data_IF_854881759319
#
_entry.id   IF_854881759319
#
_cell.length_a   1.000
_cell.length_b   1.000
_cell.length_c   1.000
_cell.angle_alpha   90.00
_cell.angle_beta   90.00
_cell.angle_gamma   90.00
#
_symmetry.space_group_name_H-M   'P 1'
#
loop_
_entity.id
_entity.type
_entity.pdbx_description
1 polymer ?
#
# COMPACT_ATOMS: atom_id res chain seq x y z
N UNK A 1 12.05 -15.50 -22.12
CA UNK A 1 12.40 -14.54 -20.14
C UNK A 1 10.95 -13.48 -20.40
N UNK A 2 10.07 -13.36 -19.54
CA UNK A 2 8.69 -12.38 -19.36
C UNK A 2 9.04 -11.05 -18.41
N UNK A 3 9.30 -10.03 -18.07
CA UNK A 3 9.05 -8.94 -17.21
C UNK A 3 7.63 -8.46 -17.40
N UNK A 4 6.99 -9.05 -16.91
CA UNK A 4 5.44 -8.92 -16.18
C UNK A 4 5.43 -8.23 -14.71
N UNK A 5 4.60 -6.71 -15.17
CA UNK A 5 4.42 -5.93 -14.08
C UNK A 5 2.82 -5.74 -14.16
N UNK A 6 1.82 -5.83 -12.94
CA UNK A 6 0.48 -5.81 -12.88
C UNK A 6 0.56 -4.30 -11.57
N UNK A 7 0.72 -3.38 -12.30
CA UNK A 7 0.27 -2.22 -11.60
C UNK A 7 -0.83 -1.49 -11.18
N UNK A 8 -0.54 -1.09 -9.75
CA UNK A 8 -2.20 -0.88 -9.34
C UNK A 8 -2.81 0.81 -9.55
N UNK A 9 -2.05 1.59 -10.65
CA UNK A 9 -2.97 2.54 -11.27
C UNK A 9 -3.84 2.23 -11.97
N UNK A 10 -4.67 2.48 -12.23
CA UNK A 10 -5.73 1.91 -12.96
C UNK A 10 -6.37 3.51 -13.62
N UNK A 11 -7.31 3.20 -14.96
CA UNK A 11 -7.04 4.88 -15.79
C UNK A 11 -7.73 5.68 -15.14
N UNK A 12 -7.97 6.12 -14.01
CA UNK A 12 -8.17 7.57 -12.89
C UNK A 12 -7.01 8.09 -12.75
N UNK A 13 -6.05 7.21 -12.59
CA UNK A 13 -4.83 7.90 -11.79
C UNK A 13 -3.50 8.16 -12.58
N UNK A 14 -3.59 7.65 -14.00
CA UNK A 14 -3.19 7.96 -15.62
C UNK A 14 -1.68 7.75 -15.61
N UNK A 15 -1.28 6.84 -14.88
CA UNK A 15 -0.19 6.07 -15.03
C UNK A 15 -0.42 4.41 -15.33
N UNK A 16 -0.51 4.05 -16.77
CA UNK A 16 -0.62 2.36 -16.89
C UNK A 16 0.66 1.91 -16.48
N UNK A 17 0.74 0.55 -16.50
CA UNK A 17 1.97 -0.48 -16.68
C UNK A 17 3.02 0.07 -17.60
N UNK A 18 2.55 0.66 -19.20
CA UNK A 18 3.12 0.35 -20.35
C UNK A 18 3.84 1.78 -19.78
N UNK A 19 3.59 2.88 -19.20
CA UNK A 19 4.18 4.67 -19.06
C UNK A 19 5.40 3.84 -17.98
N UNK A 20 5.10 3.32 -16.91
CA UNK A 20 5.85 2.57 -16.01
C UNK A 20 7.32 2.28 -16.91
N UNK A 21 7.23 1.26 -17.52
CA UNK A 21 8.06 0.97 -18.88
C UNK A 21 8.91 1.55 -19.29
N UNK A 22 8.00 2.54 -20.12
CA UNK A 22 8.91 3.79 -20.73
C UNK A 22 9.81 4.72 -19.66
N UNK A 23 8.94 4.94 -18.58
CA UNK A 23 9.81 6.00 -17.38
C UNK A 23 10.81 5.08 -16.93
N UNK A 24 10.83 3.93 -16.11
CA UNK A 24 11.96 3.51 -16.20
C UNK A 24 13.00 2.64 -16.40
N UNK A 25 12.85 3.05 -18.05
CA UNK A 25 13.59 2.01 -18.79
C UNK A 25 13.69 0.83 -19.88
N UNK A 26 12.58 0.15 -18.98
CA UNK A 26 12.43 -1.53 -19.40
C UNK A 26 12.79 -1.84 -20.81
N UNK A 27 12.22 -1.00 -22.07
CA UNK A 27 12.44 -1.36 -22.85
C UNK A 27 14.09 -1.67 -23.65
N UNK A 28 15.17 -1.18 -22.71
CA UNK A 28 16.35 -1.25 -22.69
C UNK A 28 16.54 -2.60 -22.86
N UNK A 29 16.32 -3.53 -21.62
CA UNK A 29 16.36 -4.88 -21.82
C UNK A 29 16.07 -5.72 -22.85
N UNK A 30 14.40 -5.30 -23.49
CA UNK A 30 13.87 -5.82 -24.42
C UNK A 30 15.50 -5.74 -25.83
N UNK A 31 15.64 -4.57 -26.07
CA UNK A 31 16.74 -4.42 -26.93
C UNK A 31 18.23 -5.08 -26.50
N UNK A 32 18.61 -5.48 -25.14
CA UNK A 32 19.29 -5.55 -25.19
C UNK A 32 19.91 -7.45 -24.75
N UNK A 33 18.14 -7.85 -23.85
CA UNK A 33 18.20 -9.09 -23.75
C UNK A 33 16.89 -9.92 -24.37
N UNK A 34 16.57 -9.51 -25.45
CA UNK A 34 15.16 -9.91 -25.79
C UNK A 34 14.36 -10.12 -24.83
N UNK A 35 14.16 -10.12 -23.75
CA UNK A 35 12.91 -10.17 -23.17
C UNK A 35 11.60 -9.49 -23.39
N UNK A 36 10.25 -10.15 -22.89
CA UNK A 36 9.25 -9.55 -23.60
C UNK A 36 9.04 -8.61 -22.30
N UNK A 37 8.12 -7.54 -22.72
CA UNK A 37 7.62 -7.26 -21.48
C UNK A 37 6.08 -7.04 -21.10
N UNK A 38 5.33 -7.28 -20.14
CA UNK A 38 3.68 -8.07 -20.17
C UNK A 38 3.25 -6.70 -18.90
N UNK A 39 2.13 -6.68 -19.45
CA UNK A 39 1.16 -5.51 -18.66
C UNK A 39 -0.22 -7.15 -18.14
N UNK A 40 0.42 -7.28 -17.04
CA UNK A 40 -0.73 -8.48 -16.56
C UNK A 40 -1.95 -8.14 -16.77
N UNK A 41 -2.16 -7.04 -16.40
CA UNK A 41 -3.83 -6.31 -16.19
C UNK A 41 -4.58 -6.74 -17.73
N UNK A 42 -3.53 -6.47 -18.86
CA UNK A 42 -4.34 -7.12 -20.12
C UNK A 42 -4.66 -8.04 -20.43
N UNK A 43 -4.07 -9.17 -19.55
CA UNK A 43 -4.16 -10.91 -19.90
C UNK A 43 -5.47 -11.19 -19.32
N UNK A 44 -5.17 -12.99 -19.49
CA UNK A 44 -6.35 -13.14 -19.11
C UNK A 44 -6.08 -13.61 -17.52
N UNK A 45 -7.38 -13.52 -17.10
CA UNK A 45 -7.04 -14.10 -15.73
C UNK A 45 -8.42 -15.52 -15.32
N UNK A 46 -7.95 -16.10 -14.62
CA UNK A 46 -8.79 -17.67 -14.41
C UNK A 46 -8.95 -17.68 -13.17
N UNK A 47 -10.79 -18.22 -12.73
CA UNK A 47 -11.31 -17.98 -11.65
C UNK A 47 -10.60 -19.35 -10.75
N UNK A 48 -9.54 -18.96 -9.28
CA UNK A 48 -9.38 -19.87 -8.58
C UNK A 48 -9.70 -20.15 -7.16
N UNK A 49 -9.86 -21.02 -6.95
CA UNK A 49 -10.70 -21.43 -5.48
C UNK A 49 -9.36 -21.45 -4.51
N UNK A 50 -9.53 -20.70 -3.63
CA UNK A 50 -8.84 -19.98 -2.17
C UNK A 50 -9.68 -20.89 -1.02
N UNK A 51 -10.69 -21.95 -1.09
CA UNK A 51 -11.09 -22.72 -0.37
C UNK A 51 -11.97 -21.69 0.68
N UNK A 52 -13.12 -21.51 -0.03
CA UNK A 52 -14.64 -20.63 0.56
C UNK A 52 -14.66 -19.41 0.27
N UNK A 53 -13.66 -18.76 -0.92
CA UNK A 53 -13.57 -17.85 -2.11
C UNK A 53 -13.26 -18.04 -3.33
N UNK A 54 -13.29 -17.32 -4.62
CA UNK A 54 -12.94 -17.12 -5.66
C UNK A 54 -12.02 -16.28 -5.89
N UNK A 55 -10.83 -15.91 -6.44
CA UNK A 55 -10.64 -14.99 -7.06
C UNK A 55 -9.68 -15.05 -8.52
N UNK A 56 -9.79 -14.03 -9.10
CA UNK A 56 -9.24 -14.16 -10.40
C UNK A 56 -7.60 -14.05 -10.50
N UNK A 57 -7.22 -14.57 -11.18
CA UNK A 57 -5.53 -15.13 -10.68
C UNK A 57 -4.84 -14.97 -12.18
N UNK A 58 -4.21 -14.18 -12.60
CA UNK A 58 -3.33 -14.00 -13.93
C UNK A 58 -3.10 -15.28 -14.32
N UNK A 59 -3.70 -15.58 -15.75
CA UNK A 59 -3.20 -16.88 -16.25
C UNK A 59 -1.85 -17.00 -16.53
N UNK A 60 -1.16 -16.27 -17.38
CA UNK A 60 0.55 -16.50 -17.97
C UNK A 60 0.96 -16.74 -16.59
N UNK A 61 1.12 -16.00 -15.47
CA UNK A 61 1.65 -16.43 -13.57
C UNK A 61 1.06 -17.90 -13.54
N UNK A 62 -0.03 -18.36 -13.49
CA UNK A 62 -0.08 -19.78 -13.38
C UNK A 62 0.50 -20.72 -14.05
N UNK A 63 0.32 -20.49 -15.38
CA UNK A 63 1.09 -21.11 -16.69
C UNK A 63 2.36 -21.21 -16.82
N UNK A 64 3.19 -20.26 -16.00
CA UNK A 64 4.69 -20.13 -15.69
C UNK A 64 5.31 -21.25 -15.76
N UNK A 65 6.57 -21.83 -16.52
CA UNK A 65 7.22 -23.27 -16.05
C UNK A 65 8.06 -22.79 -14.64
N UNK A 66 8.17 -21.91 -14.86
CA UNK A 66 9.26 -20.96 -13.65
C UNK A 66 9.18 -19.88 -13.34
N UNK A 67 7.98 -19.43 -12.35
CA UNK A 67 7.67 -17.86 -11.55
C UNK A 67 8.95 -17.86 -11.01
N UNK A 68 9.40 -16.37 -10.72
CA UNK A 68 10.22 -15.27 -10.35
C UNK A 68 9.25 -14.36 -9.77
N UNK A 69 9.67 -14.18 -8.60
CA UNK A 69 8.72 -13.10 -7.70
C UNK A 69 10.03 -12.09 -7.16
N UNK A 70 9.96 -10.76 -7.76
CA UNK A 70 10.75 -9.80 -7.33
C UNK A 70 10.04 -8.38 -6.28
N UNK A 71 10.31 -8.73 -5.45
CA UNK A 71 9.13 -7.67 -4.24
C UNK A 71 10.61 -6.46 -4.10
N UNK A 72 9.74 -5.45 -3.58
CA UNK A 72 11.08 -4.61 -3.29
C UNK A 72 10.37 -4.25 -1.51
N UNK A 73 11.68 -4.05 -1.08
CA UNK A 73 11.35 -4.03 0.04
C UNK A 73 10.67 -2.65 0.78
N UNK A 74 9.50 -2.66 1.19
CA UNK A 74 8.52 -1.73 2.03
C UNK A 74 7.94 -2.13 2.73
N UNK A 75 7.72 -1.54 4.04
CA UNK A 75 6.78 -1.20 5.27
C UNK A 75 5.69 -0.66 3.95
N UNK A 76 3.96 -0.81 4.94
CA UNK A 76 2.96 -0.69 4.54
C UNK A 76 1.68 -0.61 6.03
N UNK A 77 0.96 0.66 5.30
CA UNK A 77 0.25 1.11 6.72
C UNK A 77 -0.81 0.19 7.39
N UNK A 78 -1.17 -0.81 6.13
CA UNK A 78 -2.36 -1.71 6.61
C UNK A 78 -1.81 -3.20 6.88
N UNK A 79 -0.56 -3.43 5.98
CA UNK A 79 -0.09 -4.89 6.20
C UNK A 79 0.89 -5.12 7.02
N UNK A 80 1.66 -3.95 7.44
CA UNK A 80 2.72 -3.49 8.49
C UNK A 80 4.46 -3.67 7.35
N UNK A 81 4.14 -5.16 6.50
CA UNK A 81 5.27 -4.88 5.40
C UNK A 81 4.52 -5.58 4.07
N UNK A 82 5.16 -5.24 3.29
CA UNK A 82 5.16 -5.72 1.89
C UNK A 82 6.39 -6.37 1.02
N UNK A 83 6.22 -7.22 1.05
CA UNK A 83 7.41 -8.43 0.30
C UNK A 83 7.03 -9.41 -0.40
N UNK A 84 7.36 -10.82 -0.55
CA UNK A 84 7.25 -11.87 -1.45
C UNK A 84 5.94 -12.06 -1.48
N UNK A 85 5.26 -12.48 -0.30
CA UNK A 85 3.54 -13.09 -0.21
C UNK A 85 3.34 -11.84 -0.76
N UNK A 86 3.06 -11.03 -0.13
CA UNK A 86 2.19 -9.49 -0.76
C UNK A 86 2.39 -9.19 -2.65
N UNK A 87 3.12 -9.11 -3.17
CA UNK A 87 3.97 -8.87 -4.47
C UNK A 87 3.04 -9.70 -5.51
N UNK A 88 2.96 -11.15 -4.79
CA UNK A 88 2.18 -11.74 -5.42
C UNK A 88 0.41 -11.51 -5.42
N UNK A 89 0.22 -10.51 -5.01
CA UNK A 89 -1.42 -9.79 -4.97
C UNK A 89 -1.52 -8.71 -6.58
N UNK A 90 -0.27 -8.20 -6.82
CA UNK A 90 -0.09 -8.20 -8.14
C UNK A 90 -0.87 -9.11 -9.28
N UNK A 91 -0.24 -10.00 -9.22
CA UNK A 91 -1.32 -10.83 -10.38
C UNK A 91 -2.65 -11.50 -10.27
N UNK A 92 -3.28 -10.47 -9.45
CA UNK A 92 -5.04 -10.94 -9.22
C UNK A 92 -5.44 -9.56 -10.29
N UNK A 93 -6.62 -10.01 -10.73
CA UNK A 93 -7.24 -8.76 -11.82
C UNK A 93 -7.92 -7.85 -10.38
N UNK A 94 -8.14 -6.59 -11.17
CA UNK A 94 -8.53 -5.39 -10.15
C UNK A 94 -9.81 -5.84 -9.15
N UNK A 95 -10.96 -6.85 -9.68
CA UNK A 95 -11.79 -6.70 -8.99
C UNK A 95 -11.38 -7.97 -7.19
N UNK A 96 -10.42 -8.93 -7.90
CA UNK A 96 -10.20 -9.79 -7.00
C UNK A 96 -9.51 -9.52 -5.91
N UNK A 97 -8.80 -8.18 -6.24
CA UNK A 97 -7.89 -7.12 -5.42
C UNK A 97 -8.30 -6.32 -4.72
N UNK A 98 -9.74 -5.50 -4.87
CA UNK A 98 -10.83 -4.87 -4.20
C UNK A 98 -11.60 -5.95 -3.18
N UNK A 99 -11.62 -7.19 -3.54
CA UNK A 99 -12.64 -8.52 -3.04
C UNK A 99 -11.45 -8.37 -1.40
N UNK A 100 -10.33 -8.20 -1.14
CA UNK A 100 -9.23 -8.88 -0.37
C UNK A 100 -9.49 -7.63 0.85
N UNK A 101 -10.03 -6.97 0.31
CA UNK A 101 -10.27 -5.65 1.52
C UNK A 101 -11.88 -5.51 1.79
N UNK A 102 -12.53 -7.04 2.05
CA UNK A 102 -13.85 -6.76 2.50
C UNK A 102 -14.11 -6.70 4.06
N UNK A 103 -15.06 -7.05 4.98
CA UNK A 103 -14.76 -6.64 6.11
C UNK A 103 -14.91 -8.07 6.35
N UNK A 104 -15.30 -9.28 6.09
CA UNK A 104 -15.06 -10.62 6.50
C UNK A 104 -13.99 -11.31 6.90
N UNK A 105 -13.22 -11.01 6.06
CA UNK A 105 -11.70 -11.50 6.33
C UNK A 105 -10.62 -10.80 6.13
N UNK A 106 -9.46 -10.74 7.34
CA UNK A 106 -8.52 -9.75 7.07
C UNK A 106 -7.85 -9.67 5.99
N UNK A 107 -7.47 -8.79 5.59
CA UNK A 107 -6.58 -8.42 4.29
C UNK A 107 -5.34 -9.56 4.37
N UNK A 108 -4.46 -9.52 5.46
CA UNK A 108 -3.92 -10.88 5.76
C UNK A 108 -4.09 -11.97 6.10
N UNK A 109 -5.20 -12.53 6.26
CA UNK A 109 -5.29 -13.42 5.61
C UNK A 109 -5.25 -14.35 4.15
N UNK A 110 -5.77 -13.31 3.49
CA UNK A 110 -5.55 -13.34 2.00
C UNK A 110 -4.65 -13.13 1.34
N UNK A 111 -3.39 -12.52 1.87
CA UNK A 111 -2.01 -12.10 1.62
C UNK A 111 -1.03 -13.61 2.06
N UNK A 112 -1.43 -14.24 3.21
CA UNK A 112 -0.87 -15.57 3.73
C UNK A 112 -1.40 -16.29 2.59
N UNK A 113 -2.04 -16.63 1.27
CA UNK A 113 -2.61 -17.73 0.45
C UNK A 113 -1.95 -17.19 -0.80
N UNK A 114 -1.53 -16.11 -1.23
CA UNK A 114 -1.45 -16.71 -3.00
C UNK A 114 -0.25 -17.43 -3.20
N UNK A 115 0.93 -17.11 -2.25
CA UNK A 115 2.32 -18.13 -2.25
C UNK A 115 1.21 -19.81 -2.90
N UNK A 116 0.19 -20.31 -2.00
CA UNK A 116 0.04 -21.61 -2.49
C UNK A 116 -0.56 -21.41 -3.49
N UNK A 117 -0.95 -20.88 -4.46
CA UNK A 117 -1.51 -21.15 -5.78
C UNK A 117 -0.53 -20.44 -6.62
N UNK A 118 0.14 -19.59 -6.63
CA UNK A 118 0.89 -18.75 -7.48
C UNK A 118 2.95 -19.89 -7.50
N UNK A 119 2.72 -20.22 -6.37
CA UNK A 119 4.08 -20.98 -5.95
C UNK A 119 4.90 -20.49 -6.75
N UNK A 120 6.04 -19.37 -6.60
CA UNK A 120 6.61 -18.51 -7.27
C UNK A 120 8.08 -19.68 -7.07
N UNK A 121 8.81 -19.96 -8.03
CA UNK A 121 10.15 -21.18 -7.70
C UNK A 121 11.25 -20.44 -7.03
N UNK A 122 11.09 -19.16 -7.14
CA UNK A 122 12.38 -18.26 -6.80
C UNK A 122 11.52 -16.66 -6.45
N UNK A 123 12.09 -16.35 -5.23
CA UNK A 123 11.58 -14.92 -4.65
C UNK A 123 13.03 -14.24 -4.27
N UNK A 124 12.85 -13.01 -5.15
CA UNK A 124 14.28 -12.35 -5.38
C UNK A 124 14.08 -10.78 -4.76
N UNK A 125 14.28 -10.66 -3.38
CA UNK A 125 14.05 -9.40 -2.50
C UNK A 125 14.46 -8.05 -3.32
N UNK A 126 14.47 -7.17 -3.84
CA UNK A 126 14.89 -5.76 -3.74
C UNK A 126 15.19 -5.07 -2.46
N UNK A 127 15.79 -5.10 -1.56
CA UNK A 127 16.39 -3.91 -0.55
C UNK A 127 17.98 -3.45 -1.07
N UNK A 128 17.74 -2.81 -1.68
CA UNK A 128 18.56 -1.68 -2.31
C UNK A 128 18.15 -0.58 -1.32
N UNK A 129 16.79 -0.30 -1.20
CA UNK A 129 16.33 0.95 -0.53
C UNK A 129 15.03 -0.61 0.23
N UNK A 130 14.42 0.03 1.13
CA UNK A 130 13.00 0.47 2.10
C UNK A 130 12.93 1.44 1.97
N UNK A 131 11.45 1.12 1.06
CA UNK A 131 10.53 2.37 1.94
C UNK A 131 9.87 2.04 3.00
N UNK A 132 10.14 3.01 3.69
CA UNK A 132 9.41 3.29 4.90
C UNK A 132 7.51 4.32 4.64
N UNK A 133 7.05 3.70 5.52
CA UNK A 133 5.13 4.15 5.72
C UNK A 133 4.43 3.81 3.88
N UNK A 134 5.01 3.05 3.72
CA UNK A 134 4.86 2.63 1.78
C UNK A 134 2.80 2.45 2.29
N UNK A 135 2.39 2.18 1.16
CA UNK A 135 3.00 1.50 -0.56
C UNK A 135 3.35 3.11 -1.42
N UNK A 136 2.88 3.90 -0.64
CA UNK A 136 2.63 5.25 -2.12
C UNK A 136 3.66 6.17 -1.76
N UNK A 137 4.03 7.04 -3.11
CA UNK A 137 4.86 8.53 -2.94
C UNK A 137 5.32 9.35 -2.10
N UNK A 138 4.50 9.52 -0.37
CA UNK A 138 4.57 9.97 0.32
C UNK A 138 5.49 9.39 1.66
N UNK A 139 5.83 7.60 1.21
CA UNK A 139 6.67 7.22 2.16
C UNK A 139 8.33 7.84 1.81
N UNK A 140 8.99 7.28 2.43
CA UNK A 140 10.43 7.90 2.60
C UNK A 140 11.50 6.47 2.14
N UNK A 141 11.98 6.73 1.33
CA UNK A 141 12.79 5.91 0.26
C UNK A 141 14.28 5.80 2.01
N UNK A 142 14.74 4.74 2.03
CA UNK A 142 16.11 4.62 2.80
C UNK A 142 17.19 3.65 2.30
N UNK A 143 18.34 4.39 2.25
CA UNK A 143 19.28 2.57 1.61
C UNK A 143 19.02 1.56 3.08
N UNK A 144 19.28 0.74 2.37
CA UNK A 144 19.34 -0.66 3.05
C UNK A 144 20.25 -1.51 2.41
N UNK A 145 20.73 -1.29 1.33
CA UNK A 145 21.74 -2.14 0.73
C UNK A 145 21.60 -4.08 0.81
N UNK A 146 20.57 -4.01 0.72
CA UNK A 146 20.25 -5.71 1.09
C UNK A 146 19.82 -6.42 -0.41
N UNK A 147 19.82 -7.74 -0.47
CA UNK A 147 19.44 -8.63 -1.57
C UNK A 147 18.67 -9.79 -0.60
N UNK A 148 17.66 -10.08 -0.81
CA UNK A 148 17.25 -11.68 -0.42
C UNK A 148 16.84 -12.13 -1.22
N UNK A 149 17.11 -13.88 -1.51
CA UNK A 149 17.01 -14.29 -2.42
C UNK A 149 17.06 -16.29 -2.04
N UNK A 150 15.30 -16.95 -2.00
CA UNK A 150 15.51 -18.11 -1.85
C UNK A 150 14.45 -18.82 -2.65
N UNK A 151 14.28 -19.97 -2.52
CA UNK A 151 12.87 -21.06 -3.27
C UNK A 151 12.40 -20.73 -2.24
N UNK A 152 12.11 -20.50 -0.78
CA UNK A 152 11.12 -20.30 0.23
C UNK A 152 10.81 -19.04 0.56
N UNK A 153 9.51 -18.99 -0.18
CA UNK A 153 8.95 -17.68 -0.17
C UNK A 153 8.99 -17.30 1.41
N UNK A 154 8.08 -17.91 2.18
CA UNK A 154 8.40 -17.88 3.43
C UNK A 154 10.01 -17.65 4.26
N UNK A 155 10.93 -17.35 3.98
CA UNK A 155 12.29 -17.55 4.07
C UNK A 155 12.22 -15.87 3.57
N UNK A 156 12.29 -15.79 2.35
CA UNK A 156 12.14 -14.13 1.89
C UNK A 156 11.92 -13.23 2.85
N UNK A 157 10.47 -13.49 3.07
CA UNK A 157 9.44 -12.32 3.82
C UNK A 157 9.82 -12.23 5.23
N UNK A 158 10.40 -13.56 5.88
CA UNK A 158 10.75 -13.45 7.49
C UNK A 158 11.96 -12.39 7.59
N UNK A 159 13.13 -12.76 6.34
CA UNK A 159 14.60 -12.32 6.77
C UNK A 159 13.95 -10.84 6.33
N UNK A 160 13.81 -10.50 5.27
CA UNK A 160 13.06 -9.13 5.11
C UNK A 160 12.54 -8.35 6.18
N UNK A 161 11.23 -9.26 7.15
CA UNK A 161 10.95 -8.55 8.23
C UNK A 161 11.82 -8.28 9.46
N UNK A 162 12.68 -9.13 9.69
CA UNK A 162 14.08 -8.83 10.35
C UNK A 162 15.27 -7.90 10.03
N UNK A 163 15.47 -8.16 8.61
CA UNK A 163 16.00 -6.40 7.76
C UNK A 163 15.36 -5.33 8.52
N UNK A 164 14.28 -5.11 8.23
CA UNK A 164 13.45 -4.07 8.48
C UNK A 164 13.04 -3.68 9.71
N UNK A 165 13.84 -4.62 10.70
CA UNK A 165 13.84 -3.73 12.75
C UNK A 165 12.53 -4.82 12.56
N UNK A 166 11.55 -5.88 11.93
CA UNK A 166 10.23 -6.26 12.78
C UNK A 166 11.03 -7.68 13.31
N UNK A 167 10.01 -8.32 14.27
CA UNK A 167 9.89 -9.83 14.46
C UNK A 167 9.08 -10.42 13.17
N UNK A 168 9.36 -11.49 12.54
CA UNK A 168 8.32 -11.98 11.63
C UNK A 168 6.86 -12.66 12.08
N UNK A 169 6.71 -12.47 13.09
CA UNK A 169 5.96 -13.01 13.94
C UNK A 169 4.94 -12.14 14.27
N UNK A 170 5.44 -10.86 14.22
CA UNK A 170 4.47 -9.65 14.27
C UNK A 170 3.71 -9.33 12.65
N UNK A 171 4.06 -10.01 11.98
CA UNK A 171 3.67 -9.64 10.54
C UNK A 171 2.48 -10.56 10.11
N UNK A 172 1.10 -9.94 10.62
CA UNK A 172 0.42 -11.16 10.51
C UNK A 172 0.13 -12.08 9.30
N UNK A 173 0.60 -11.75 8.10
CA UNK A 173 0.72 -12.90 6.79
C UNK A 173 1.61 -13.45 6.74
N UNK A 174 2.58 -13.26 7.53
CA UNK A 174 3.94 -14.15 7.64
C UNK A 174 3.60 -14.96 8.65
N UNK A 175 3.21 -14.53 10.11
CA UNK A 175 3.08 -15.57 11.00
C UNK A 175 1.51 -16.59 10.44
N UNK A 176 0.62 -16.22 9.50
CA UNK A 176 -0.35 -16.53 9.22
C UNK A 176 -0.46 -18.32 8.39
N UNK A 177 1.17 -17.40 7.43
CA UNK A 177 1.24 -18.34 6.52
C UNK A 177 1.81 -19.59 7.61
N UNK A 178 3.19 -19.13 8.37
CA UNK A 178 3.92 -20.02 9.44
C UNK A 178 3.22 -20.94 9.96
N UNK A 179 2.16 -20.08 10.92
CA UNK A 179 1.52 -21.27 11.80
C UNK A 179 0.46 -22.37 10.79
N UNK A 180 -0.10 -21.68 9.40
CA UNK A 180 -0.80 -22.63 8.69
C UNK A 180 0.15 -24.07 8.12
N UNK A 181 1.08 -23.49 8.13
CA UNK A 181 2.30 -24.73 7.41
C UNK A 181 3.23 -25.39 8.61
N UNK A 182 3.00 -25.11 9.91
CA UNK A 182 3.83 -25.56 11.10
C UNK A 182 5.24 -25.23 10.60
N UNK A 183 5.55 -23.99 10.30
CA UNK A 183 6.82 -23.68 10.07
C UNK A 183 7.30 -22.48 11.30
N UNK A 184 8.62 -22.97 11.77
CA UNK A 184 9.01 -21.71 12.69
C UNK A 184 9.80 -20.98 11.77
N UNK A 185 9.12 -19.29 12.70
CA UNK A 185 9.82 -18.08 12.29
C UNK A 185 10.96 -17.85 13.09
N UNK A 186 11.48 -18.44 14.20
CA UNK A 186 13.39 -19.00 14.44
C UNK A 186 14.26 -18.70 13.26
N UNK A 187 14.68 -17.31 13.65
CA UNK A 187 15.61 -17.48 12.14
C UNK A 187 17.12 -18.07 12.33
N UNK A 188 17.36 -18.44 14.07
CA UNK A 188 18.01 -19.11 14.36
C UNK A 188 18.48 -20.74 13.68
N UNK A 189 17.73 -21.07 13.21
CA UNK A 189 17.55 -22.12 12.55
C UNK A 189 17.65 -22.43 11.18
N UNK A 190 17.64 -21.22 10.33
CA UNK A 190 17.92 -21.08 9.18
C UNK A 190 19.60 -21.05 8.69
N UNK A 191 19.85 -21.21 7.75
CA UNK A 191 20.97 -21.28 7.00
C UNK A 191 20.96 -20.19 5.68
N UNK A 192 21.65 -19.41 6.81
CA UNK A 192 22.29 -18.15 5.56
C UNK A 192 23.56 -17.87 5.06
N UNK A 193 23.43 -17.16 3.59
CA UNK A 193 25.15 -17.39 2.68
C UNK A 193 24.68 -15.96 2.86
N UNK A 194 26.29 -15.31 2.62
CA UNK A 194 26.34 -13.89 2.11
C UNK A 194 26.49 -13.34 3.63
N UNK A 195 26.63 -12.12 3.49
CA UNK A 195 26.31 -10.69 4.35
C UNK A 195 25.44 -11.09 5.61
N UNK A 196 26.19 -11.04 7.14
CA UNK A 196 25.39 -11.53 8.25
C UNK A 196 24.16 -10.45 8.01
N UNK A 197 22.45 -11.15 8.70
CA UNK A 197 21.46 -10.31 8.83
C UNK A 197 21.85 -9.11 9.18
N UNK A 198 22.60 -9.47 10.83
CA UNK A 198 22.50 -8.11 12.00
C UNK A 198 23.40 -6.49 11.32
N UNK A 199 24.35 -7.20 10.02
CA UNK A 199 25.07 -6.33 9.59
C UNK A 199 24.33 -5.24 8.32
N UNK A 200 23.42 -6.12 8.19
CA UNK A 200 22.29 -5.25 7.01
C UNK A 200 20.93 -4.58 8.01
N UNK A 201 20.92 -4.91 8.78
CA UNK A 201 19.06 -4.36 9.35
C UNK A 201 19.62 -3.07 9.93
N UNK A 202 18.29 -2.60 9.69
CA UNK A 202 17.69 -1.09 9.73
C UNK A 202 16.36 -0.97 10.08
N UNK A 203 16.03 -0.82 11.17
CA UNK A 203 14.47 -0.74 11.59
C UNK A 203 13.66 0.61 10.48
N UNK A 204 12.99 -0.26 9.98
CA UNK A 204 12.16 1.05 8.84
C UNK A 204 10.28 1.13 9.52
N UNK A 205 10.40 2.52 9.53
CA UNK A 205 9.02 3.26 10.20
C UNK A 205 7.60 2.50 9.06
N UNK A 206 6.76 1.85 9.77
CA UNK A 206 5.58 1.34 8.75
C UNK A 206 4.08 2.25 9.01
N UNK A 207 4.29 2.62 10.03
CA UNK A 207 3.38 3.75 10.58
C UNK A 207 3.61 4.95 10.79
N UNK A 208 2.67 6.09 10.84
CA UNK A 208 2.44 6.92 11.44
C UNK A 208 2.50 7.22 12.67
N UNK A 209 2.55 8.35 13.47
CA UNK A 209 1.98 8.52 15.18
C UNK A 209 0.85 9.24 15.11
N UNK A 210 -0.07 8.50 15.42
CA UNK A 210 -1.35 8.82 15.59
C UNK A 210 -1.84 9.41 16.76
N UNK A 211 -3.22 10.27 17.25
CA UNK A 211 -3.61 10.67 18.86
C UNK A 211 -4.28 9.60 19.13
N UNK A 212 -4.21 9.22 20.98
CA UNK A 212 -4.48 8.14 21.25
C UNK A 212 -6.21 7.89 21.12
N UNK A 213 -6.65 8.49 20.50
CA UNK A 213 -8.26 7.83 20.13
C UNK A 213 -8.37 7.45 18.37
N UNK A 214 -7.21 7.82 17.89
CA UNK A 214 -7.23 7.34 16.09
C UNK A 214 -7.47 8.14 15.24
N UNK A 215 -8.13 9.61 16.12
CA UNK A 215 -8.96 10.40 15.08
C UNK A 215 -8.00 11.17 14.08
N UNK A 216 -6.74 11.52 14.01
CA UNK A 216 -5.77 11.91 13.69
C UNK A 216 -4.42 11.86 13.58
N UNK A 217 -3.37 12.17 12.74
CA UNK A 217 -2.07 12.02 13.16
C UNK A 217 -1.78 13.13 14.60
N UNK A 218 -0.93 12.97 15.47
CA UNK A 218 -0.60 12.93 16.33
C UNK A 218 -0.14 14.77 16.14
N UNK A 219 0.72 14.79 14.84
CA UNK A 219 0.76 16.54 14.66
C UNK A 219 -0.03 17.43 14.72
N UNK A 220 -1.21 16.60 14.48
CA UNK A 220 -2.34 17.74 14.04
C UNK A 220 -2.25 18.10 16.55
N UNK A 221 -1.94 17.49 17.04
CA UNK A 221 -2.20 18.24 18.73
C UNK A 221 -1.00 19.25 18.40
N UNK A 222 0.21 19.51 18.03
CA UNK A 222 0.88 20.34 18.20
C UNK A 222 0.42 21.53 17.01
N UNK A 223 -0.25 21.06 16.02
CA UNK A 223 -1.29 22.41 15.30
C UNK A 223 -1.92 23.09 15.81
N UNK A 224 -2.80 22.31 17.02
CA UNK A 224 -4.23 22.92 17.06
C UNK A 224 -5.28 22.38 16.62
N UNK A 225 -4.88 21.41 15.25
CA UNK A 225 -6.50 21.68 14.36
C UNK A 225 -7.39 20.79 15.67
N UNK A 226 -8.03 21.08 15.32
CA UNK A 226 -9.61 20.46 16.25
C UNK A 226 -10.61 20.76 15.24
N UNK A 227 -11.79 20.24 16.08
CA UNK A 227 -13.47 19.72 15.42
C UNK A 227 -12.99 19.77 13.89
N UNK A 228 -12.35 18.32 13.75
CA UNK A 228 -12.18 17.70 12.53
C UNK A 228 -11.51 15.62 12.96
N UNK A 229 -12.11 15.23 12.57
CA UNK A 229 -11.95 13.45 12.50
C UNK A 229 -11.86 13.13 11.41
N UNK A 230 -10.58 12.26 11.54
CA UNK A 230 -10.33 11.13 10.49
C UNK A 230 -9.70 9.80 11.10
N UNK A 231 -10.44 8.90 10.96
CA UNK A 231 -10.31 7.75 11.98
C UNK A 231 -9.33 7.10 11.07
N UNK A 232 -8.30 6.78 11.79
CA UNK A 232 -6.82 6.46 11.21
C UNK A 232 -7.86 4.42 10.70
N UNK A 233 -6.52 4.93 8.92
CA UNK A 233 -7.32 3.88 8.18
C UNK A 233 -7.24 2.18 8.70
N UNK A 234 -8.38 1.63 8.06
CA UNK A 234 -8.60 0.08 8.59
C UNK A 234 -7.90 -0.75 7.03
N UNK A 235 -8.69 -2.28 7.69
CA UNK A 235 -7.80 -2.98 6.46
C UNK A 235 -8.70 -3.02 5.29
N UNK A 236 -9.93 -2.40 5.44
CA UNK A 236 -10.94 -2.35 4.45
C UNK A 236 -10.81 -1.32 3.40
N UNK A 237 -10.33 -0.54 3.96
CA UNK A 237 -9.90 1.00 2.46
C UNK A 237 -8.65 -0.02 1.27
N UNK A 238 -9.17 0.17 0.21
CA UNK A 238 -8.82 -0.47 -0.59
C UNK A 238 -7.32 -0.07 -1.33
N UNK A 239 -6.75 -0.64 -2.23
CA UNK A 239 -5.20 -0.01 -3.06
C UNK A 239 -6.01 1.35 -3.78
N UNK A 240 -7.33 1.71 -4.35
CA UNK A 240 -7.13 2.65 -4.69
C UNK A 240 -7.80 4.11 -4.09
N UNK A 241 -8.67 3.74 -2.91
CA UNK A 241 -8.54 4.43 -2.24
C UNK A 241 -7.42 5.11 -1.01
N UNK A 242 -6.44 3.73 -0.67
CA UNK A 242 -5.74 4.44 0.24
C UNK A 242 -4.29 5.37 -0.28
N UNK A 243 -4.35 5.27 -1.79
CA UNK A 243 -3.80 6.45 -2.16
C UNK A 243 -4.26 7.69 -2.07
N UNK A 244 -5.43 8.16 -1.78
CA UNK A 244 -6.01 9.59 -1.60
C UNK A 244 -6.20 9.46 -0.29
N UNK A 245 -5.29 8.51 0.90
CA UNK A 245 -6.19 9.05 2.35
C UNK A 245 -4.70 10.03 3.02
N UNK A 246 -3.59 9.65 2.49
CA UNK A 246 -2.48 10.98 2.82
C UNK A 246 -2.66 12.53 2.10
N UNK A 247 -3.14 12.30 0.88
CA UNK A 247 -3.61 13.57 0.21
C UNK A 247 -4.35 14.77 1.20
N UNK A 248 -5.18 13.74 1.99
CA UNK A 248 -7.18 14.17 2.59
C UNK A 248 -6.44 14.99 3.57
N UNK A 249 -5.58 14.13 4.30
CA UNK A 249 -4.82 14.73 6.09
C UNK A 249 -4.02 16.39 5.77
N UNK A 250 -3.11 16.46 4.36
CA UNK A 250 -2.53 17.10 3.75
C UNK A 250 -3.69 18.58 3.49
N UNK A 251 -4.81 17.96 2.59
CA UNK A 251 -5.54 18.92 2.63
C UNK A 251 -6.52 19.42 3.69
N UNK A 252 -6.13 18.46 4.73
CA UNK A 252 -6.93 19.58 6.05
C UNK A 252 -5.67 20.20 7.01
N UNK A 253 -4.74 20.10 6.87
CA UNK A 253 -3.54 20.42 7.24
C UNK A 253 -3.40 22.30 6.28
N UNK A 254 -3.54 22.16 5.48
CA UNK A 254 -3.45 23.28 4.74
C UNK A 254 -4.29 24.16 4.65
N UNK A 255 -5.99 23.56 5.08
CA UNK A 255 -6.88 24.18 5.35
C UNK A 255 -7.10 25.20 6.74
N UNK A 256 -6.12 24.41 7.67
CA UNK A 256 -6.43 25.05 8.97
C UNK A 256 -5.75 26.34 9.28
N UNK A 257 -6.47 27.64 9.82
CA UNK A 257 -5.68 29.02 10.12
C UNK A 257 -5.64 29.17 11.63
N UNK A 258 -5.74 28.24 12.27
CA UNK A 258 -5.30 28.01 13.28
C UNK A 258 -6.80 28.39 14.28
N UNK A 259 -8.21 28.11 13.92
CA UNK A 259 -9.25 28.23 13.98
C UNK A 259 -9.81 26.46 14.11
N UNK A 260 -10.72 26.04 15.09
CA UNK A 260 -11.23 24.74 15.16
C UNK A 260 -12.48 24.43 13.71
N UNK A 261 -12.36 23.55 13.14
CA UNK A 261 -13.19 23.13 12.03
C UNK A 261 -14.71 22.66 12.55
N UNK A 262 -15.62 23.15 12.26
CA UNK A 262 -16.93 22.54 12.46
C UNK A 262 -16.93 21.41 12.91
N UNK A 263 -17.03 20.58 13.47
CA UNK A 263 -17.50 18.88 14.14
C UNK A 263 -17.41 17.99 12.35
N UNK A 264 -16.12 18.24 11.75
CA UNK A 264 -16.37 17.37 11.02
C UNK A 264 -15.73 15.83 11.15
N UNK A 265 -16.32 14.74 10.45
CA UNK A 265 -15.82 13.75 10.47
C UNK A 265 -15.59 13.00 8.74
N UNK A 266 -14.43 12.60 8.48
CA UNK A 266 -14.20 12.26 7.29
C UNK A 266 -14.05 10.17 7.13
N UNK A 267 -15.02 9.55 6.76
CA UNK A 267 -15.07 8.14 6.79
C UNK A 267 -14.84 7.69 5.70
N UNK A 268 -13.05 6.02 5.67
CA UNK A 268 -12.75 5.67 4.31
C UNK A 268 -13.30 4.04 4.59
N UNK A 269 -12.99 3.43 3.50
CA UNK A 269 -12.89 2.54 3.41
C UNK A 269 -14.41 1.62 3.63
N UNK A 270 -14.73 0.53 4.00
CA UNK A 270 -15.99 -0.53 4.11
C UNK A 270 -16.46 -0.63 5.32
N UNK A 271 -15.60 -0.39 6.91
CA UNK A 271 -16.36 -1.01 7.95
C UNK A 271 -16.32 -0.05 8.96
N UNK A 272 -15.46 1.31 8.67
CA UNK A 272 -15.69 2.90 9.37
C UNK A 272 -17.66 2.85 9.97
N UNK A 273 -17.86 3.06 10.91
CA UNK A 273 -19.28 3.65 11.18
C UNK A 273 -19.29 5.51 11.59
N UNK A 274 -20.45 5.83 11.39
CA UNK A 274 -20.44 7.07 11.91
C UNK A 274 -19.86 7.62 13.23
N UNK A 275 -19.79 8.84 14.12
CA UNK A 275 -19.34 8.58 15.28
C UNK A 275 -21.00 8.90 16.28
N UNK A 276 -21.48 9.87 15.41
CA UNK A 276 -22.91 10.25 15.99
C UNK A 276 -22.92 11.58 16.71
N UNK A 277 -21.51 12.11 16.52
CA UNK A 277 -21.27 13.68 16.99
C UNK A 277 -20.93 14.66 16.07
N UNK A 278 -20.22 13.99 15.07
CA UNK A 278 -19.87 15.21 13.59
C UNK A 278 -21.07 16.20 13.68
N UNK A 279 -21.22 17.56 13.15
CA UNK A 279 -22.32 18.30 12.45
C UNK A 279 -21.94 17.63 11.25
N UNK A 280 -21.14 17.15 10.29
CA UNK A 280 -20.78 16.50 8.89
C UNK A 280 -20.42 15.32 8.80
N UNK A 281 -20.93 14.50 8.14
CA UNK A 281 -19.85 13.52 8.22
C UNK A 281 -19.77 13.42 6.45
N UNK A 282 -18.82 13.15 5.78
CA UNK A 282 -18.03 12.79 4.50
C UNK A 282 -17.88 11.52 4.53
N UNK A 283 -18.73 10.85 3.65
CA UNK A 283 -18.54 8.79 3.37
C UNK A 283 -17.88 9.25 2.01
N UNK A 284 -16.53 8.76 2.00
CA UNK A 284 -15.84 9.11 1.05
C UNK A 284 -15.48 7.74 0.57
N UNK A 285 -16.18 7.52 -0.90
CA UNK A 285 -16.02 6.54 -1.83
C UNK A 285 -17.39 5.68 -2.18
N UNK A 286 -17.77 5.58 -3.21
CA UNK A 286 -18.79 4.14 -3.10
C UNK A 286 -19.50 3.45 -2.50
N UNK A 287 -18.29 2.68 -1.35
CA UNK A 287 -18.06 1.48 -0.03
C UNK A 287 -18.21 2.41 1.14
N UNK A 288 -18.16 3.38 1.74
CA UNK A 288 -18.40 4.02 2.61
C UNK A 288 -20.12 4.77 2.19
N UNK A 289 -20.26 5.11 1.37
CA UNK A 289 -21.80 5.95 1.01
C UNK A 289 -22.52 4.42 1.28
N UNK A 290 -22.50 3.46 0.82
CA UNK A 290 -23.11 2.29 0.64
C UNK A 290 -23.07 1.70 1.74
N UNK A 291 -22.70 1.45 2.96
CA UNK A 291 -22.48 1.25 4.29
C UNK A 291 -23.13 2.00 4.71
N UNK A 292 -23.53 3.86 4.78
CA UNK A 292 -23.82 3.90 5.77
C UNK A 292 -24.58 5.20 5.20
N UNK A 293 -25.24 5.47 4.19
CA UNK A 293 -26.31 6.22 3.66
C UNK A 293 -27.74 6.25 4.29
N UNK A 294 -27.68 5.45 5.06
CA UNK A 294 -28.94 5.18 6.11
C UNK A 294 -28.70 5.06 7.61
N UNK A 295 -27.60 5.39 7.68
CA UNK A 295 -27.27 5.59 9.25
C UNK A 295 -28.24 6.91 9.83
N UNK A 296 -28.76 6.77 10.79
CA UNK A 296 -29.67 7.88 11.64
C UNK A 296 -28.99 8.60 12.42
N UNK A 297 -27.77 8.47 12.61
CA UNK A 297 -26.80 9.22 13.59
C UNK A 297 -26.06 10.06 12.75
N UNK A 298 -25.90 10.23 11.48
CA UNK A 298 -25.50 11.18 10.90
C UNK A 298 -26.17 12.35 10.52
N UNK A 299 -26.16 13.50 11.16
CA UNK A 299 -26.53 14.75 11.25
C UNK A 299 -27.01 15.56 9.86
N UNK A 300 -25.82 15.42 9.03
CA UNK A 300 -25.54 15.59 7.80
C UNK A 300 -24.29 14.97 6.83
N UNK A 301 -24.88 14.08 6.12
CA UNK A 301 -24.33 13.40 4.83
C UNK A 301 -23.85 14.44 3.85
N UNK A 302 -22.30 14.20 3.69
CA UNK A 302 -21.50 14.74 2.37
C UNK A 302 -21.29 13.52 1.71
N UNK A 303 -21.81 13.42 0.25
CA UNK A 303 -21.66 11.81 -0.28
C UNK A 303 -20.39 12.20 -1.61
N UNK A 304 -19.16 11.41 -0.99
CA UNK A 304 -18.14 11.58 -2.20
C UNK A 304 -17.73 10.44 -3.38
N UNK A 305 -19.23 10.42 -4.39
CA UNK A 305 -18.70 9.33 -4.93
C UNK A 305 -17.37 8.62 -5.89
N UNK A 306 -17.73 7.80 -6.48
CA UNK A 306 -16.37 6.96 -7.19
C UNK A 306 -15.18 5.92 -6.56
N UNK A 307 -14.83 5.03 -7.48
CA UNK A 307 -13.86 3.85 -6.96
C UNK A 307 -12.73 4.09 -7.76
N UNK A 308 -12.00 4.76 -7.50
CA UNK A 308 -11.67 5.71 -6.11
C UNK A 308 -12.72 7.14 -6.45
N UNK A 309 -13.12 7.89 -5.82
CA UNK A 309 -13.27 9.03 -5.79
C UNK A 309 -12.03 10.11 -6.93
N UNK A 310 -11.92 11.11 -7.13
CA UNK A 310 -11.11 12.39 -8.24
C UNK A 310 -10.81 13.19 -6.51
N UNK A 311 -9.62 13.53 -6.79
CA UNK A 311 -9.46 14.64 -6.32
C UNK A 311 -9.90 15.52 -6.29
N UNK A 312 -10.95 16.48 -6.98
CA UNK A 312 -11.99 17.61 -7.20
C UNK A 312 -12.89 16.94 -6.49
N UNK A 313 -13.48 15.91 -6.74
CA UNK A 313 -14.41 15.83 -5.78
C UNK A 313 -14.62 15.41 -4.15
N UNK A 314 -13.33 15.52 -4.13
CA UNK A 314 -12.77 14.92 -2.23
C UNK A 314 -13.10 16.56 -2.09
N UNK A 315 -12.35 17.90 -2.99
CA UNK A 315 -11.98 18.93 -2.31
C UNK A 315 -13.36 19.76 -2.69
N UNK A 316 -14.01 19.39 -3.24
CA UNK A 316 -16.31 20.43 -3.54
C UNK A 316 -16.57 19.99 -2.18
N UNK A 317 -15.75 18.63 -1.53
CA UNK A 317 -17.01 17.95 -0.67
C UNK A 317 -16.66 18.21 0.55
N UNK A 318 -15.18 18.73 1.11
CA UNK A 318 -14.07 19.39 1.92
C UNK A 318 -14.93 20.64 1.99
N UNK A 319 -15.05 21.87 0.57
CA UNK A 319 -15.52 22.97 0.88
C UNK A 319 -16.92 23.09 1.11
N UNK A 320 -17.77 22.55 0.80
CA UNK A 320 -19.26 22.44 1.31
C UNK A 320 -18.97 22.02 2.88
N UNK A 321 -18.06 21.38 3.55
CA UNK A 321 -18.17 21.40 4.84
C UNK A 321 -17.60 22.38 5.53
N UNK A 322 -17.10 23.62 4.83
CA UNK A 322 -16.30 25.07 5.56
C UNK A 322 -14.89 24.57 5.68
N UNK A 323 -14.43 23.15 4.73
CA UNK A 323 -12.63 22.73 4.98
C UNK A 323 -12.56 23.92 3.39
N UNK A 324 -11.53 24.64 3.35
CA UNK A 324 -10.91 25.19 2.26
C UNK A 324 -9.67 24.67 2.12
N UNK A 325 -9.24 23.49 1.09
CA UNK A 325 -7.58 23.30 1.56
C UNK A 325 -6.85 24.38 0.59
N UNK A 326 -5.90 24.42 0.80
CA UNK A 326 -4.77 25.34 0.20
C UNK A 326 -4.13 24.90 -1.00
N UNK A 327 -4.43 24.37 -2.48
CA UNK A 327 -4.16 23.68 -3.18
C UNK A 327 -2.82 23.21 -3.86
N UNK A 328 -2.36 24.85 -3.74
CA UNK A 328 -0.78 25.52 -3.57
C UNK A 328 0.17 25.07 -2.92
N UNK A 329 -0.22 24.84 -1.61
CA UNK A 329 0.00 24.10 -0.47
C UNK A 329 0.51 22.60 -0.38
N UNK A 330 -0.54 22.35 -1.15
CA UNK A 330 -0.45 20.45 -1.41
C UNK A 330 0.21 20.60 -2.65
N UNK A 331 0.40 21.01 -3.99
CA UNK A 331 1.25 20.40 -4.84
C UNK A 331 2.67 20.98 -4.26
N UNK A 332 2.71 22.09 -3.64
CA UNK A 332 4.82 22.01 -3.43
C UNK A 332 4.63 21.45 -2.18
N UNK A 333 4.09 20.77 -1.30
CA UNK A 333 4.14 19.79 -0.44
C UNK A 333 4.41 18.13 -1.56
N UNK A 334 4.00 17.85 -2.92
CA UNK A 334 4.08 16.98 -3.16
C UNK A 334 5.31 16.97 -3.87
N UNK A 335 5.82 18.03 -4.62
CA UNK A 335 7.27 19.00 -5.16
C UNK A 335 8.35 18.01 -4.13
N UNK A 336 8.10 18.65 -3.20
CA UNK A 336 8.94 18.91 -2.01
C UNK A 336 9.13 17.89 -1.76
N UNK A 337 8.75 16.63 -2.07
CA UNK A 337 9.25 15.00 -1.48
C UNK A 337 10.36 14.67 -1.57
N UNK A 338 10.73 15.22 -3.20
CA UNK A 338 11.98 14.81 -3.74
C UNK A 338 13.20 15.47 -2.92
N UNK A 339 13.10 17.01 -2.34
CA UNK A 339 14.08 17.22 -1.78
C UNK A 339 14.81 16.72 -0.45
N UNK A 340 14.07 15.86 0.19
CA UNK A 340 14.25 14.78 1.55
C UNK A 340 15.30 14.21 0.35
N UNK A 341 15.97 13.90 -0.76
CA UNK A 341 17.08 13.16 -1.31
C UNK A 341 18.02 13.93 -1.50
N UNK A 342 17.93 15.10 -2.52
CA UNK A 342 18.45 16.18 -3.60
C UNK A 342 19.63 16.22 -2.74
N UNK A 343 21.03 16.43 -3.24
CA UNK A 343 22.42 16.42 -2.59
C UNK A 343 22.76 15.57 -1.42
N UNK A 344 21.71 14.34 -0.77
CA UNK A 344 22.04 14.02 0.37
C UNK A 344 22.85 12.42 0.26
N UNK A 345 23.76 12.35 0.82
CA UNK A 345 24.17 11.09 0.81
C UNK A 345 23.35 9.62 0.73
N UNK A 346 23.74 8.67 0.18
CA UNK A 346 23.11 7.75 0.27
C UNK A 346 21.80 7.43 -0.57
N UNK A 347 21.65 8.16 -0.79
CA UNK A 347 20.51 8.07 -2.07
C UNK A 347 20.91 8.56 -3.37
N UNK A 348 20.98 7.35 -4.15
CA UNK A 348 20.91 7.35 -5.94
C UNK A 348 20.31 6.85 -6.55
N UNK A 349 18.84 8.09 -7.38
CA UNK A 349 18.32 7.82 -8.00
C UNK A 349 18.69 6.85 -9.58
N UNK A 350 19.71 6.77 -9.70
CA UNK A 350 20.30 5.70 -10.68
C UNK A 350 19.72 4.39 -10.83
N UNK A 351 19.41 3.94 -9.40
CA UNK A 351 18.86 2.36 -9.41
C UNK A 351 17.54 2.44 -9.47
N UNK A 352 16.80 3.39 -10.09
CA UNK A 352 15.40 3.38 -10.10
C UNK A 352 15.05 3.67 -11.53
N UNK A 353 16.36 3.69 -12.62
CA UNK A 353 16.38 4.13 -14.03
C UNK A 353 17.17 3.14 -14.68
N UNK A 354 16.79 2.18 -15.73
CA UNK A 354 17.84 1.17 -16.47
C UNK A 354 18.21 2.46 -17.49
N UNK A 355 19.65 2.17 -17.64
CA UNK A 355 20.40 3.08 -18.79
C UNK A 355 21.30 2.26 -19.89
#
# INVERSE_FOLDING_TARGET
>A
ITIAEGSALGKRFGVGTERIYEVLGYHILTARYGVTLMDILQEPFENVDFGGFTLQVSKPALEADFLINMPALKTHNQGILSLGMKNLKGCLSIKSRKYCHRPDHSLDHYLSLFVEKLKPALTVLDGIYGLEKGPFYMGKAVRMNALVASKDPLAVDAVGAALAGLDPSDVPHIKGYADRHSRSLDLDQWHFRGTPLEALRRPLKWDNRWREDNTGPRAWERMGIQGISIPKYDKTLCTGCSGLYSPVLVMVMSAHQGVPFNEIEILTGKAMTPSGKARSTVLLGNCMIKANRKDTSIREAVFVKGCPPTMDSIQEAMERCGIHPNMDFYKKHRSSLMERYEGKEGFDEGFFYIK
#
